data_IF_924030966128
#
_entry.id   IF_924030966128
#
_cell.length_a   1.000
_cell.length_b   1.000
_cell.length_c   1.000
_cell.angle_alpha   90.00
_cell.angle_beta   90.00
_cell.angle_gamma   90.00
#
_symmetry.space_group_name_H-M   'P 1'
#
loop_
_entity.id
_entity.type
_entity.pdbx_description
1 polymer ?
#
# COMPACT_ATOMS: atom_id res chain seq x y z
N UNK A 1 -1.65 10.45 29.55
CA UNK A 1 -2.01 9.34 29.59
C UNK A 1 -1.96 8.12 30.70
N UNK A 2 -3.04 7.86 31.17
CA UNK A 2 -2.64 6.61 32.18
C UNK A 2 -2.58 5.48 31.38
N UNK A 3 -1.87 4.26 31.96
CA UNK A 3 -1.64 3.02 31.16
C UNK A 3 -2.88 2.03 31.80
N UNK A 4 -3.39 2.39 32.84
CA UNK A 4 -4.81 1.65 33.78
C UNK A 4 -5.66 1.67 33.16
N UNK A 5 -6.51 2.58 32.40
CA UNK A 5 -7.82 2.32 31.12
C UNK A 5 -7.23 1.30 30.28
N UNK A 6 -6.56 1.98 29.74
CA UNK A 6 -5.88 1.27 28.77
C UNK A 6 -6.10 -0.13 28.45
N UNK A 7 -5.12 -0.93 29.40
CA UNK A 7 -4.90 -2.18 30.02
C UNK A 7 -6.62 -3.03 30.51
N UNK A 8 -7.71 -2.07 31.24
CA UNK A 8 -8.41 -2.49 31.50
C UNK A 8 -9.44 -3.01 30.50
N UNK A 9 -9.58 -2.32 28.95
CA UNK A 9 -10.24 -2.43 28.33
C UNK A 9 -9.75 -3.58 27.34
N UNK A 10 -8.04 -3.21 27.11
CA UNK A 10 -7.80 -3.88 26.66
C UNK A 10 -8.01 -5.54 26.98
N UNK A 11 -7.86 -5.73 28.16
CA UNK A 11 -7.89 -6.95 28.84
C UNK A 11 -9.35 -7.86 28.80
N UNK A 12 -10.20 -6.97 29.10
CA UNK A 12 -11.65 -7.28 28.86
C UNK A 12 -11.85 -8.19 27.70
N UNK A 13 -11.92 -6.99 26.54
CA UNK A 13 -11.78 -7.60 25.02
C UNK A 13 -11.23 -8.81 24.93
N UNK A 14 -9.44 -8.83 25.05
CA UNK A 14 -9.03 -9.88 24.39
C UNK A 14 -10.01 -11.08 25.44
N UNK A 15 -10.20 -11.44 26.51
CA UNK A 15 -10.70 -12.44 27.27
C UNK A 15 -12.30 -12.80 26.32
N UNK A 16 -12.89 -11.90 25.74
CA UNK A 16 -14.08 -11.92 25.51
C UNK A 16 -13.99 -12.48 23.91
N UNK A 17 -12.83 -12.26 22.98
CA UNK A 17 -12.46 -12.78 22.26
C UNK A 17 -11.59 -14.20 22.12
N UNK A 18 -11.26 -14.28 23.06
CA UNK A 18 -10.19 -15.77 23.57
C UNK A 18 -11.68 -16.90 24.07
N UNK A 19 -12.88 -16.55 23.91
CA UNK A 19 -13.73 -17.38 24.77
C UNK A 19 -15.12 -17.74 23.78
N UNK A 20 -14.42 -17.25 22.51
CA UNK A 20 -15.48 -17.66 21.98
C UNK A 20 -14.74 -18.64 20.74
N UNK A 21 -15.11 -19.81 20.97
CA UNK A 21 -14.85 -21.12 20.07
C UNK A 21 -14.67 -21.41 18.73
N UNK A 22 -15.32 -20.35 17.57
CA UNK A 22 -15.92 -20.29 16.54
C UNK A 22 -14.83 -19.78 15.82
N UNK A 23 -13.87 -18.82 16.50
CA UNK A 23 -12.77 -18.15 16.34
C UNK A 23 -11.88 -18.31 16.62
N UNK A 24 -11.73 -19.22 17.74
CA UNK A 24 -10.28 -20.00 18.16
C UNK A 24 -10.07 -21.07 17.56
N UNK A 25 -11.16 -21.70 16.82
CA UNK A 25 -11.29 -23.23 15.99
C UNK A 25 -9.97 -23.29 14.85
N UNK A 26 -10.57 -22.03 14.05
CA UNK A 26 -9.54 -21.80 12.68
C UNK A 26 -8.35 -21.02 12.76
N UNK A 27 -8.11 -20.42 14.06
CA UNK A 27 -6.96 -20.00 14.25
C UNK A 27 -6.41 -20.96 14.96
N UNK A 28 -6.49 -21.78 15.92
CA UNK A 28 -5.74 -22.71 16.21
C UNK A 28 -5.37 -23.72 15.30
N UNK A 29 -6.19 -24.12 14.27
CA UNK A 29 -5.34 -24.86 12.99
C UNK A 29 -4.65 -24.18 12.21
N UNK A 30 -4.96 -23.23 11.82
CA UNK A 30 -3.84 -21.92 10.86
C UNK A 30 -2.80 -21.52 12.00
N UNK A 31 -2.57 -21.89 13.03
CA UNK A 31 -1.30 -21.81 14.31
C UNK A 31 -0.69 -22.96 14.31
N UNK A 32 -0.82 -24.46 13.86
CA UNK A 32 -0.47 -25.30 14.32
C UNK A 32 -0.42 -26.41 13.20
N UNK A 33 -1.85 -26.67 12.35
CA UNK A 33 -1.68 -27.10 11.54
C UNK A 33 -0.94 -26.82 10.21
N UNK A 34 -1.49 -25.78 9.30
CA UNK A 34 -0.98 -25.29 8.24
C UNK A 34 0.93 -24.98 8.31
N UNK A 35 1.53 -24.49 9.33
CA UNK A 35 3.35 -24.31 9.28
C UNK A 35 3.54 -25.61 9.13
N UNK A 36 2.87 -26.74 10.14
CA UNK A 36 3.25 -27.84 9.66
C UNK A 36 3.66 -28.86 8.11
N UNK A 37 2.53 -27.91 7.47
CA UNK A 37 2.33 -28.90 5.69
C UNK A 37 2.94 -27.78 5.30
N UNK A 38 3.13 -26.37 5.29
CA UNK A 38 4.28 -25.05 4.67
C UNK A 38 5.58 -26.17 5.09
N UNK A 39 6.31 -26.41 5.75
CA UNK A 39 7.59 -26.66 6.34
C UNK A 39 7.55 -28.18 5.29
N UNK A 40 6.27 -29.23 5.30
CA UNK A 40 6.46 -30.29 4.43
C UNK A 40 6.64 -30.23 3.57
N UNK A 41 5.46 -29.41 3.11
CA UNK A 41 5.69 -29.16 1.59
C UNK A 41 6.98 -28.68 1.03
N UNK A 42 7.69 -27.71 1.67
CA UNK A 42 9.03 -27.74 1.35
C UNK A 42 10.03 -28.63 1.66
N UNK A 43 9.88 -29.21 2.64
CA UNK A 43 10.75 -30.69 2.21
C UNK A 43 10.49 -32.02 1.63
N UNK A 44 9.84 -31.90 1.83
CA UNK A 44 8.88 -32.78 0.07
C UNK A 44 9.55 -32.26 -1.25
N UNK A 45 9.81 -31.04 -1.37
CA UNK A 45 10.15 -30.78 -2.62
C UNK A 45 11.98 -30.63 -2.55
N UNK A 46 12.47 -30.76 -1.57
CA UNK A 46 13.99 -31.71 -1.60
C UNK A 46 13.88 -32.94 -2.17
N UNK A 47 13.10 -33.81 -1.84
CA UNK A 47 13.51 -34.92 -2.69
C UNK A 47 12.57 -34.85 -4.43
N UNK A 48 11.94 -34.13 -4.63
CA UNK A 48 11.18 -34.11 -5.87
C UNK A 48 12.38 -32.59 -6.47
N UNK A 49 12.74 -32.13 -6.14
CA UNK A 49 14.15 -31.18 -7.01
C UNK A 49 15.42 -31.67 -6.96
N UNK A 50 15.61 -32.46 -6.05
CA UNK A 50 17.05 -32.66 -5.84
C UNK A 50 18.46 -31.87 -5.14
N UNK A 51 17.50 -30.66 -5.07
CA UNK A 51 18.93 -29.92 -5.19
C UNK A 51 18.15 -28.80 -3.14
N UNK A 52 18.89 -29.27 -2.25
CA UNK A 52 18.85 -28.88 -0.62
C UNK A 52 18.96 -27.52 -0.52
N UNK A 53 19.94 -26.78 -1.97
CA UNK A 53 20.01 -25.06 -1.74
C UNK A 53 18.84 -24.37 -2.04
N UNK A 54 18.06 -24.34 -3.28
CA UNK A 54 16.85 -24.17 -3.91
C UNK A 54 16.03 -23.62 -2.92
N UNK A 55 15.65 -25.15 -2.01
CA UNK A 55 14.85 -25.27 -1.06
C UNK A 55 15.21 -24.73 0.52
N UNK A 56 16.43 -24.81 0.85
CA UNK A 56 16.87 -23.66 1.79
C UNK A 56 16.40 -22.21 1.81
N UNK A 57 16.31 -21.63 0.66
CA UNK A 57 16.01 -20.51 0.40
C UNK A 57 14.01 -20.12 0.50
N UNK A 58 14.24 -20.88 0.54
CA UNK A 58 12.46 -21.22 0.94
C UNK A 58 11.47 -21.21 2.06
N UNK A 59 12.91 -21.37 3.18
CA UNK A 59 12.29 -21.77 4.67
C UNK A 59 12.34 -20.26 4.99
N UNK A 60 12.69 -18.98 5.21
CA UNK A 60 12.19 -17.92 5.76
C UNK A 60 11.19 -17.75 5.31
N UNK A 61 11.01 -18.00 4.00
CA UNK A 61 9.68 -17.53 3.10
C UNK A 61 8.56 -18.48 3.91
N UNK A 62 8.62 -19.51 4.26
CA UNK A 62 7.49 -20.68 4.85
C UNK A 62 7.23 -19.91 6.41
N UNK A 63 8.40 -19.25 7.14
CA UNK A 63 8.20 -18.91 8.37
C UNK A 63 7.54 -17.78 8.30
N UNK A 64 7.69 -16.98 7.08
CA UNK A 64 7.03 -15.74 7.43
C UNK A 64 5.61 -16.05 7.23
N UNK A 65 5.28 -16.54 6.12
CA UNK A 65 3.81 -17.12 5.60
C UNK A 65 2.98 -17.80 6.52
N UNK A 66 3.97 -18.82 7.29
CA UNK A 66 3.35 -19.55 8.52
C UNK A 66 2.78 -18.52 9.55
N UNK A 67 3.35 -16.87 10.18
CA UNK A 67 2.74 -16.22 10.86
C UNK A 67 1.98 -15.23 10.04
N UNK A 68 2.03 -14.91 8.90
CA UNK A 68 0.88 -14.44 8.20
C UNK A 68 -0.68 -14.72 8.30
N UNK A 69 -1.03 -16.09 7.73
CA UNK A 69 -1.87 -16.60 7.36
C UNK A 69 -3.25 -16.83 8.97
N UNK A 70 -2.96 -17.28 10.02
CA UNK A 70 -3.96 -17.03 11.59
C UNK A 70 -3.54 -15.56 11.53
N UNK A 71 -2.09 -14.29 11.31
CA UNK A 71 -2.81 -13.18 11.38
C UNK A 71 -3.74 -12.26 10.66
N UNK A 72 -3.96 -13.17 9.70
CA UNK A 72 -5.20 -12.63 8.65
C UNK A 72 -6.02 -12.99 8.44
N UNK A 73 -6.41 -14.37 9.19
CA UNK A 73 -7.75 -14.78 9.83
C UNK A 73 -8.38 -13.63 11.06
N UNK A 74 -7.20 -13.81 12.15
CA UNK A 74 -7.13 -12.62 13.41
C UNK A 74 -8.01 -10.97 13.06
N UNK A 75 -7.57 -10.90 11.80
CA UNK A 75 -7.79 -9.23 11.66
C UNK A 75 -9.61 -9.06 11.86
N UNK A 76 -10.32 -10.39 11.50
CA UNK A 76 -11.58 -10.30 11.33
C UNK A 76 -12.27 -9.76 12.85
N UNK A 77 -11.65 -10.14 14.08
CA UNK A 77 -11.60 -9.27 15.62
C UNK A 77 -11.18 -8.04 15.48
N UNK A 78 -10.92 -7.69 14.70
CA UNK A 78 -10.41 -5.91 14.91
C UNK A 78 -11.08 -4.70 14.08
N UNK A 79 -11.46 -5.68 12.97
CA UNK A 79 -13.10 -5.53 12.01
C UNK A 79 -13.87 -5.32 13.05
N UNK A 80 -14.68 -6.17 13.49
CA UNK A 80 -15.87 -6.60 14.45
C UNK A 80 -15.35 -5.56 16.01
N UNK A 81 -13.88 -4.83 16.15
CA UNK A 81 -14.28 -4.25 17.32
C UNK A 81 -14.85 -2.82 17.83
N UNK A 82 -15.15 -2.07 16.70
CA UNK A 82 -16.13 -1.04 17.13
C UNK A 82 -17.39 -0.86 16.56
N UNK A 83 -17.24 -1.52 15.21
CA UNK A 83 -18.35 -2.72 14.35
C UNK A 83 -19.83 -3.30 15.46
N UNK A 84 -18.95 -3.91 16.32
CA UNK A 84 -19.69 -5.36 16.47
C UNK A 84 -20.39 -4.13 18.35
N UNK A 85 -19.85 -3.56 18.77
CA UNK A 85 -20.07 -2.62 19.66
C UNK A 85 -21.69 -1.31 19.12
N UNK A 86 -21.18 -1.36 17.96
CA UNK A 86 -22.81 -1.06 17.36
C UNK A 86 -23.68 -1.59 16.89
N UNK A 87 -23.70 -2.47 16.26
CA UNK A 87 -24.52 -3.89 15.55
C UNK A 87 -25.07 -4.21 17.48
N UNK A 88 -24.62 -4.73 18.27
CA UNK A 88 -25.23 -4.90 19.53
C UNK A 88 -25.52 -3.71 20.55
N UNK A 89 -25.98 -2.79 19.98
CA UNK A 89 -26.49 -1.05 20.36
C UNK A 89 -25.53 -1.34 22.22
N UNK A 90 -24.55 -0.80 22.17
CA UNK A 90 -23.29 -0.88 23.54
C UNK A 90 -23.08 0.03 23.43
N UNK A 91 -22.30 1.19 22.33
CA UNK A 91 -22.10 2.11 21.86
C UNK A 91 -22.49 3.39 23.16
N UNK A 92 -23.52 3.26 23.86
CA UNK A 92 -23.74 4.36 24.90
C UNK A 92 -22.89 4.29 26.41
N UNK A 93 -22.41 2.90 26.27
CA UNK A 93 -21.70 2.41 27.17
C UNK A 93 -20.50 2.87 27.58
N UNK A 94 -20.54 3.09 26.02
CA UNK A 94 -18.63 3.69 25.42
C UNK A 94 -18.23 5.19 25.51
N UNK A 95 -19.58 6.06 25.58
CA UNK A 95 -19.84 7.21 25.34
C UNK A 95 -19.46 7.46 27.23
N UNK A 96 -20.38 6.89 28.22
CA UNK A 96 -20.35 7.03 29.37
C UNK A 96 -19.04 6.76 30.20
N UNK A 97 -18.19 6.13 29.46
CA UNK A 97 -17.10 6.02 29.84
C UNK A 97 -16.09 7.20 30.40
N UNK A 98 -15.32 7.41 31.55
CA UNK A 98 -14.56 8.65 32.18
C UNK A 98 -13.14 8.02 31.06
N UNK A 99 -13.51 8.24 29.80
CA UNK A 99 -11.76 7.69 29.71
C UNK A 99 -11.47 9.21 27.98
N UNK A 100 -10.38 8.95 27.68
CA UNK A 100 -10.23 10.57 26.46
C UNK A 100 -10.31 9.55 25.50
N UNK A 101 -10.88 10.29 23.71
CA UNK A 101 -11.11 9.65 22.56
C UNK A 101 -9.44 8.58 22.71
N UNK A 102 -8.45 9.44 22.88
CA UNK A 102 -7.34 8.76 22.38
C UNK A 102 -6.96 7.10 23.05
N UNK A 103 -7.41 7.59 24.50
CA UNK A 103 -6.79 6.04 25.30
C UNK A 103 -7.88 4.78 24.86
N UNK A 104 -9.22 5.08 24.63
CA UNK A 104 -10.39 4.35 24.18
C UNK A 104 -9.61 3.92 23.04
N UNK A 105 -9.34 4.64 22.04
CA UNK A 105 -8.65 3.99 20.55
C UNK A 105 -7.54 3.34 21.10
N UNK A 106 -6.95 3.28 21.87
CA UNK A 106 -5.48 2.60 21.87
C UNK A 106 -6.05 1.46 22.99
N UNK A 107 -6.76 1.82 23.88
CA UNK A 107 -7.57 0.27 24.45
C UNK A 107 -7.61 -0.77 23.18
N UNK A 108 -8.39 -0.26 22.60
CA UNK A 108 -9.29 -1.39 21.29
C UNK A 108 -8.64 -1.86 20.78
N UNK A 109 -7.18 -1.07 20.27
CA UNK A 109 -6.21 -1.29 19.15
C UNK A 109 -5.37 -1.92 19.58
N UNK A 110 -4.88 -1.88 20.90
CA UNK A 110 -3.99 -3.21 21.99
C UNK A 110 -4.49 -4.25 21.97
N UNK A 111 -5.74 -4.43 22.27
CA UNK A 111 -6.67 -5.75 22.17
C UNK A 111 -6.84 -6.41 21.29
N UNK A 112 -7.50 -5.62 20.29
CA UNK A 112 -7.28 -6.31 18.94
C UNK A 112 -6.17 -6.67 17.78
N UNK A 113 -5.09 -6.15 18.71
CA UNK A 113 -3.60 -6.39 18.00
C UNK A 113 -3.11 -7.60 18.89
N UNK A 114 -3.25 -8.27 20.13
CA UNK A 114 -2.79 -9.15 20.88
C UNK A 114 -3.14 -10.36 20.24
N UNK A 115 -4.73 -10.61 19.67
CA UNK A 115 -5.13 -11.99 18.98
C UNK A 115 -4.44 -12.21 17.40
N UNK A 116 -4.35 -11.63 16.76
CA UNK A 116 -3.41 -11.51 15.31
C UNK A 116 -1.88 -11.82 15.79
N UNK A 117 -0.92 -10.73 16.67
CA UNK A 117 0.12 -10.91 17.10
C UNK A 117 0.36 -12.10 17.55
N UNK A 118 0.32 -12.67 18.55
CA UNK A 118 0.10 -13.91 19.41
C UNK A 118 -0.65 -14.91 18.67
N UNK A 119 -1.12 -15.19 17.49
CA UNK A 119 -1.13 -16.07 16.63
C UNK A 119 -0.39 -16.59 15.86
N UNK A 120 0.18 -15.13 15.20
CA UNK A 120 0.76 -15.12 13.97
C UNK A 120 2.39 -15.81 14.86
N UNK A 121 2.89 -15.79 16.26
CA UNK A 121 4.20 -15.50 17.00
C UNK A 121 3.78 -17.07 17.13
N UNK A 122 2.94 -17.90 17.51
CA UNK A 122 2.54 -19.08 17.80
C UNK A 122 2.91 -19.70 16.87
N UNK A 123 2.41 -20.17 15.57
CA UNK A 123 2.49 -20.15 14.21
C UNK A 123 4.10 -20.57 13.59
N UNK A 124 4.74 -19.51 13.86
CA UNK A 124 5.98 -18.77 13.68
C UNK A 124 7.09 -19.74 14.71
N UNK A 125 6.42 -20.35 16.26
CA UNK A 125 7.01 -20.77 16.39
C UNK A 125 7.15 -22.41 15.95
N UNK A 126 5.29 -22.66 16.15
CA UNK A 126 5.28 -24.11 15.66
C UNK A 126 5.97 -24.22 14.65
N UNK A 127 5.96 -23.25 13.03
CA UNK A 127 7.17 -23.71 12.14
C UNK A 127 8.79 -24.08 12.70
N UNK A 128 9.09 -23.50 13.58
CA UNK A 128 10.34 -22.88 13.76
C UNK A 128 10.90 -24.41 14.59
N UNK A 129 9.96 -25.05 15.14
CA UNK A 129 9.75 -26.05 16.15
C UNK A 129 10.30 -27.44 15.31
N UNK A 130 9.30 -27.86 14.37
CA UNK A 130 9.35 -28.55 13.64
C UNK A 130 10.22 -28.56 12.34
N UNK A 131 10.90 -27.22 12.32
CA UNK A 131 11.96 -27.30 11.32
C UNK A 131 13.51 -27.77 11.74
N UNK A 132 13.40 -27.68 13.28
CA UNK A 132 14.43 -27.94 13.78
C UNK A 132 14.40 -29.35 14.00
N UNK A 133 13.35 -30.09 14.60
CA UNK A 133 13.49 -31.72 14.48
C UNK A 133 13.03 -32.53 13.04
N UNK A 134 12.60 -32.02 11.85
CA UNK A 134 12.30 -32.90 10.53
C UNK A 134 13.55 -32.29 9.34
N UNK A 135 13.84 -31.17 9.86
CA UNK A 135 14.98 -30.32 8.27
C UNK A 135 15.96 -31.46 8.35
N UNK A 136 16.58 -31.70 7.24
CA UNK A 136 18.06 -31.84 7.20
C UNK A 136 18.95 -31.07 7.90
N UNK A 137 20.01 -31.61 8.52
CA UNK A 137 21.05 -30.83 8.78
C UNK A 137 21.48 -30.11 7.48
N UNK A 138 21.72 -30.89 6.39
CA UNK A 138 22.70 -29.82 5.35
C UNK A 138 21.38 -28.78 5.12
N UNK A 139 20.29 -28.92 5.50
CA UNK A 139 19.35 -27.56 5.18
C UNK A 139 19.54 -26.35 6.39
N UNK A 140 19.53 -27.18 7.47
CA UNK A 140 19.94 -26.35 8.76
C UNK A 140 21.16 -25.45 8.51
N UNK A 141 22.19 -25.86 8.26
CA UNK A 141 23.41 -24.95 8.14
C UNK A 141 23.15 -24.13 7.09
N UNK A 142 22.25 -24.17 6.39
CA UNK A 142 22.18 -22.81 4.87
C UNK A 142 21.37 -22.12 5.56
N UNK A 143 20.15 -22.18 6.21
CA UNK A 143 19.57 -21.17 6.59
C UNK A 143 19.92 -20.27 8.06
N UNK A 144 20.25 -18.78 7.90
CA UNK A 144 20.75 -17.80 8.57
C UNK A 144 19.79 -17.60 9.59
N UNK A 145 19.96 -17.67 10.81
CA UNK A 145 19.27 -17.57 12.00
C UNK A 145 18.80 -15.86 11.83
N UNK A 146 20.08 -14.95 11.88
CA UNK A 146 18.93 -13.54 11.64
C UNK A 146 18.35 -13.10 10.61
N UNK A 147 18.05 -13.81 9.09
CA UNK A 147 17.24 -13.79 8.57
C UNK A 147 15.64 -14.43 9.23
N UNK A 148 15.68 -15.47 10.43
CA UNK A 148 14.45 -15.75 10.81
C UNK A 148 13.87 -15.10 11.71
N UNK A 149 14.92 -14.31 12.45
CA UNK A 149 14.38 -12.96 13.31
C UNK A 149 14.05 -12.06 12.47
N UNK A 150 14.26 -11.76 11.40
CA UNK A 150 13.99 -10.71 10.45
C UNK A 150 12.39 -10.96 10.15
N UNK A 151 12.15 -12.49 9.73
CA UNK A 151 11.07 -12.61 9.46
C UNK A 151 9.78 -12.65 10.50
N UNK A 152 10.11 -12.37 11.80
CA UNK A 152 9.67 -12.53 12.95
C UNK A 152 9.29 -11.18 13.25
N UNK A 153 10.34 -10.09 13.43
CA UNK A 153 10.21 -8.52 12.88
C UNK A 153 9.20 -8.05 12.13
N UNK A 154 9.22 -8.40 10.79
CA UNK A 154 8.46 -8.60 9.72
C UNK A 154 7.39 -8.51 9.92
N UNK A 155 6.75 -9.79 10.42
CA UNK A 155 5.36 -10.16 10.75
C UNK A 155 4.35 -9.35 12.36
N UNK A 156 5.64 -8.77 13.08
CA UNK A 156 4.94 -8.23 14.28
C UNK A 156 4.93 -6.62 13.45
N UNK A 157 5.44 -5.99 12.81
CA UNK A 157 5.01 -4.73 12.10
C UNK A 157 3.82 -4.73 11.37
N UNK A 158 3.70 -5.85 10.42
CA UNK A 158 2.33 -6.62 9.48
C UNK A 158 1.32 -6.66 10.28
N UNK A 159 1.25 -7.13 11.04
CA UNK A 159 0.57 -7.25 12.16
C UNK A 159 -0.21 -6.21 12.93
N UNK A 160 0.87 -4.94 13.27
CA UNK A 160 0.28 -3.70 13.52
C UNK A 160 -0.49 -2.95 12.67
N UNK A 161 0.23 -3.07 11.31
CA UNK A 161 -0.56 -1.90 9.91
C UNK A 161 -1.60 -2.65 10.08
N UNK A 162 -1.99 -4.12 9.64
CA UNK A 162 -3.20 -4.64 9.65
C UNK A 162 -3.93 -4.50 10.33
N UNK A 163 -3.77 -4.23 11.92
CA UNK A 163 -5.25 -3.95 12.55
C UNK A 163 -5.27 -2.48 12.80
N UNK A 164 -4.26 -1.48 12.76
CA UNK A 164 -4.38 -0.01 12.95
C UNK A 164 -5.17 0.00 11.43
N UNK A 165 -4.62 -0.45 10.49
CA UNK A 165 -5.56 -0.14 9.40
C UNK A 165 -7.39 -0.60 9.69
N UNK A 166 -7.32 -2.02 10.02
CA UNK A 166 -8.90 -2.57 10.25
C UNK A 166 -9.54 -1.49 11.55
N UNK A 167 -9.06 -1.38 12.64
CA UNK A 167 -9.36 -0.72 13.24
C UNK A 167 -10.27 0.59 13.11
N UNK A 168 -9.30 1.64 12.00
CA UNK A 168 -9.77 2.66 11.57
C UNK A 168 -10.69 2.62 10.78
N UNK A 169 -10.92 1.28 9.34
CA UNK A 169 -12.12 0.79 8.86
C UNK A 169 -13.52 0.69 9.45
N UNK A 170 -12.85 -0.15 10.63
CA UNK A 170 -13.91 -0.62 11.84
C UNK A 170 -14.69 0.99 11.90
N UNK A 171 -13.76 1.74 12.63
CA UNK A 171 -14.47 2.92 12.98
C UNK A 171 -15.56 3.44 12.07
N UNK A 172 -15.64 3.38 10.78
CA UNK A 172 -16.41 4.13 9.71
C UNK A 172 -16.92 3.07 9.30
N UNK A 173 -17.73 1.80 9.15
CA UNK A 173 -18.49 1.18 9.12
C UNK A 173 -19.38 1.21 10.22
N UNK A 174 -20.65 0.70 9.17
CA UNK A 174 -22.16 0.38 10.69
C UNK A 174 -22.33 -0.95 10.53
N UNK A 175 -21.82 -1.72 9.79
CA UNK A 175 -22.23 -3.59 9.88
C UNK A 175 -21.09 -4.78 10.07
N UNK A 176 -21.44 -5.68 10.80
CA UNK A 176 -20.01 -6.17 11.03
C UNK A 176 -20.05 -7.37 9.04
N UNK A 177 -20.95 -7.43 8.79
CA UNK A 177 -20.68 -7.78 7.10
C UNK A 177 -20.11 -6.73 6.27
N UNK A 178 -20.22 -5.84 6.15
CA UNK A 178 -19.63 -4.48 5.42
C UNK A 178 -18.36 -4.63 5.74
N UNK A 179 -17.82 -4.84 6.95
CA UNK A 179 -16.70 -4.30 7.85
C UNK A 179 -15.60 -6.04 7.05
N UNK A 180 -16.36 -6.78 6.84
CA UNK A 180 -15.74 -8.08 6.48
C UNK A 180 -15.42 -8.13 4.99
N UNK A 181 -16.02 -7.31 4.57
CA UNK A 181 -15.89 -7.53 3.18
C UNK A 181 -14.95 -6.21 2.43
N UNK A 182 -14.76 -4.70 3.59
CA UNK A 182 -13.81 -4.20 3.65
C UNK A 182 -12.74 -4.90 4.28
N UNK A 183 -12.12 -5.62 4.73
CA UNK A 183 -10.97 -6.59 5.40
C UNK A 183 -9.98 -6.62 3.79
N UNK A 184 -10.86 -7.03 2.86
CA UNK A 184 -9.98 -6.88 1.70
C UNK A 184 -8.68 -5.20 1.17
N UNK A 185 -9.15 -4.82 1.92
CA UNK A 185 -8.56 -3.22 2.18
C UNK A 185 -7.23 -3.54 2.19
N UNK A 186 -7.41 -4.20 3.82
CA UNK A 186 -5.85 -4.29 4.42
C UNK A 186 -5.35 -5.59 4.04
N UNK A 187 -6.19 -6.81 3.40
CA UNK A 187 -5.46 -7.94 3.19
C UNK A 187 -4.71 -7.86 1.99
N UNK A 188 -5.12 -7.05 0.96
CA UNK A 188 -5.03 -7.24 -0.58
C UNK A 188 -3.57 -6.44 -0.62
N UNK A 189 -3.68 -5.50 0.10
CA UNK A 189 -2.01 -4.66 0.04
C UNK A 189 -1.22 -5.13 0.81
N UNK A 190 -1.43 -5.89 1.97
CA UNK A 190 -0.25 -7.00 2.73
C UNK A 190 -0.05 -7.74 2.04
N UNK A 191 -0.76 -8.85 1.44
CA UNK A 191 -0.48 -9.95 0.52
C UNK A 191 0.75 -9.54 -0.52
N UNK A 192 0.58 -8.42 -1.20
CA UNK A 192 1.34 -8.11 -2.49
C UNK A 192 2.70 -7.53 -1.57
N UNK A 193 2.72 -7.17 -0.38
CA UNK A 193 4.22 -6.98 0.47
C UNK A 193 4.61 -8.57 0.89
N UNK A 194 3.49 -9.37 1.19
CA UNK A 194 4.18 -10.87 1.36
C UNK A 194 4.77 -11.57 0.03
N UNK A 195 4.33 -10.79 -1.02
CA UNK A 195 4.90 -11.49 -2.33
C UNK A 195 6.24 -10.88 -3.02
N UNK A 196 5.88 -9.52 -2.89
CA UNK A 196 7.30 -8.83 -3.15
C UNK A 196 8.46 -9.31 -2.37
N UNK A 197 8.08 -9.62 -0.55
CA UNK A 197 9.01 -9.92 0.33
C UNK A 197 9.65 -11.85 -0.32
N UNK A 198 8.93 -12.41 -0.57
CA UNK A 198 9.25 -14.06 -1.63
C UNK A 198 9.81 -13.67 -2.28
N UNK A 199 9.92 -12.63 -3.46
CA UNK A 199 10.85 -12.81 -4.54
C UNK A 199 12.22 -11.97 -3.71
N UNK A 200 11.78 -11.41 -2.75
CA UNK A 200 13.52 -10.38 -2.31
C UNK A 200 14.29 -11.62 -1.04
N UNK A 201 13.86 -12.29 -0.47
CA UNK A 201 13.82 -13.85 -0.03
C UNK A 201 14.36 -14.47 -0.42
N UNK A 202 14.25 -15.24 -1.86
CA UNK A 202 14.48 -16.33 -3.19
C UNK A 202 15.82 -15.36 -3.44
N UNK A 203 15.71 -14.10 -3.45
CA UNK A 203 17.05 -13.08 -4.30
C UNK A 203 18.09 -13.12 -3.28
N UNK A 204 17.87 -13.65 -1.74
CA UNK A 204 19.13 -13.84 -1.22
C UNK A 204 19.31 -11.93 -0.75
N UNK A 205 18.36 -11.16 -0.70
CA UNK A 205 18.91 -9.60 -0.73
C UNK A 205 18.39 -9.55 0.48
N UNK A 206 18.94 -9.80 2.01
CA UNK A 206 18.14 -9.21 3.37
C UNK A 206 18.45 -8.18 3.47
N UNK A 207 19.04 -6.82 2.80
CA UNK A 207 19.02 -5.58 3.75
C UNK A 207 17.68 -4.50 2.48
N UNK A 208 17.13 -5.15 1.81
CA UNK A 208 16.07 -5.23 0.83
C UNK A 208 15.25 -5.56 2.06
N UNK A 209 14.87 -6.27 2.92
CA UNK A 209 14.00 -6.88 3.82
C UNK A 209 13.82 -5.92 4.72
N UNK A 210 15.10 -5.42 5.47
CA UNK A 210 15.03 -4.68 6.15
C UNK A 210 14.54 -2.64 5.73
N UNK A 211 14.48 -2.42 4.62
CA UNK A 211 14.15 -1.63 3.85
C UNK A 211 12.76 -1.68 3.85
N UNK A 212 12.00 -2.80 3.54
CA UNK A 212 10.61 -2.72 3.46
C UNK A 212 9.94 -3.12 5.08
N UNK A 213 10.64 -3.64 6.06
CA UNK A 213 10.89 -3.46 7.50
C UNK A 213 10.29 -1.82 8.28
N UNK A 214 11.84 -1.38 7.93
CA UNK A 214 11.70 0.40 8.22
C UNK A 214 10.24 1.04 7.45
N UNK A 215 10.07 0.78 6.03
CA UNK A 215 8.90 0.94 5.11
C UNK A 215 7.56 0.58 6.48
N UNK A 216 7.07 0.04 6.29
CA UNK A 216 5.88 -0.62 6.89
C UNK A 216 5.52 -0.11 8.78
N UNK A 217 6.91 0.04 9.50
CA UNK A 217 6.77 0.52 10.76
C UNK A 217 6.89 1.66 10.30
N UNK A 218 7.08 2.59 9.44
CA UNK A 218 7.01 4.20 9.43
C UNK A 218 5.05 4.37 9.01
N UNK A 219 4.72 3.38 7.96
CA UNK A 219 3.12 3.35 7.80
C UNK A 219 2.61 2.87 9.29
N UNK A 220 2.77 2.20 9.87
CA UNK A 220 2.52 1.25 11.17
C UNK A 220 1.97 3.08 12.17
N UNK A 221 3.18 3.56 12.28
CA UNK A 221 3.39 4.64 13.30
C UNK A 221 1.97 5.72 12.57
N UNK A 222 2.21 6.09 11.31
CA UNK A 222 1.20 6.66 10.35
C UNK A 222 0.02 6.59 10.77
N UNK A 223 -0.27 5.02 10.88
CA UNK A 223 -1.62 5.19 10.80
C UNK A 223 -2.23 4.89 12.15
N UNK A 224 -1.50 4.59 13.08
CA UNK A 224 -1.59 5.00 14.73
C UNK A 224 -2.22 5.78 14.82
N UNK A 225 -1.20 6.77 14.61
CA UNK A 225 -1.63 8.31 14.49
C UNK A 225 -2.67 9.00 13.96
N UNK A 226 -3.14 8.81 12.85
CA UNK A 226 -3.95 8.83 12.03
C UNK A 226 -5.45 8.49 12.66
N UNK A 227 -5.40 7.19 13.37
CA UNK A 227 -6.25 6.38 13.87
C UNK A 227 -7.16 7.10 15.00
N UNK A 228 -6.08 7.40 15.65
CA UNK A 228 -5.90 8.63 17.18
C UNK A 228 -7.10 9.68 16.92
N UNK A 229 -6.15 10.87 16.15
CA UNK A 229 -6.90 11.59 15.44
C UNK A 229 -8.14 11.82 14.71
N UNK A 230 -8.25 10.49 14.25
CA UNK A 230 -10.12 10.95 13.26
C UNK A 230 -10.91 9.78 14.26
N UNK A 231 -10.78 9.89 15.25
CA UNK A 231 -11.32 8.73 16.53
C UNK A 231 -12.41 9.64 17.45
N UNK A 232 -13.94 10.17 16.63
CA UNK A 232 -14.20 10.60 17.84
C UNK A 232 -15.69 10.33 18.32
N UNK A 233 -15.79 9.86 19.29
CA UNK A 233 -17.23 8.69 20.09
C UNK A 233 -18.47 9.29 19.13
N UNK A 234 -18.24 10.39 19.75
CA UNK A 234 -19.69 11.12 19.26
C UNK A 234 -20.15 11.12 17.52
N UNK A 235 -19.51 11.41 16.40
CA UNK A 235 -19.85 10.91 15.17
C UNK A 235 -19.81 9.77 14.70
N UNK A 236 -19.89 8.54 15.85
CA UNK A 236 -19.90 6.99 15.29
C UNK A 236 -21.37 6.62 15.71
N UNK A 237 -21.92 7.57 16.50
CA UNK A 237 -23.67 7.29 16.44
C UNK A 237 -24.50 8.14 15.96
N UNK A 238 -23.92 9.67 15.22
CA UNK A 238 -24.70 10.19 14.17
C UNK A 238 -24.94 9.52 12.89
N UNK A 239 -23.85 8.70 12.78
CA UNK A 239 -23.92 7.71 11.92
C UNK A 239 -25.24 6.66 11.97
N UNK A 240 -25.65 6.13 12.92
CA UNK A 240 -26.70 5.32 12.38
C UNK A 240 -28.14 5.33 11.81
N UNK A 241 -28.18 6.90 11.26
CA UNK A 241 -29.16 7.20 10.59
C UNK A 241 -29.04 7.94 9.30
N UNK A 242 -28.07 7.66 8.73
CA UNK A 242 -27.58 7.81 7.55
C UNK A 242 -27.81 6.65 6.24
N UNK A 243 -28.95 6.39 6.23
CA UNK A 243 -29.52 5.72 5.34
C UNK A 243 -28.55 5.90 3.61
N UNK A 244 -28.12 4.26 3.15
CA UNK A 244 -27.76 4.19 1.74
C UNK A 244 -28.39 4.46 0.89
N UNK A 245 -27.99 5.82 0.33
CA UNK A 245 -29.20 6.36 -0.90
C UNK A 245 -27.97 6.63 -2.00
N UNK A 246 -28.16 5.53 -3.41
CA UNK A 246 -27.42 5.09 -4.44
C UNK A 246 -27.37 6.53 -5.39
N UNK A 247 -28.76 7.29 -5.23
CA UNK A 247 -29.20 8.22 -5.73
C UNK A 247 -28.35 9.82 -5.49
N UNK A 248 -28.54 9.90 -3.71
CA UNK A 248 -27.69 10.80 -3.06
C UNK A 248 -26.30 10.85 -3.48
N UNK A 249 -26.11 9.63 -3.56
CA UNK A 249 -24.51 9.54 -4.15
C UNK A 249 -24.08 10.06 -4.97
N UNK A 250 -24.39 9.67 -6.41
CA UNK A 250 -24.27 9.89 -7.63
C UNK A 250 -24.63 11.41 -7.86
N UNK A 251 -26.19 11.73 -7.15
CA UNK A 251 -26.26 13.17 -7.16
C UNK A 251 -25.06 13.99 -6.44
N UNK A 252 -24.70 13.63 -5.37
CA UNK A 252 -23.40 14.82 -4.81
C UNK A 252 -22.14 14.49 -5.96
N UNK A 253 -21.52 13.19 -6.25
CA UNK A 253 -20.43 12.89 -7.36
C UNK A 253 -20.63 14.02 -8.47
N UNK A 254 -22.20 14.18 -8.90
CA UNK A 254 -22.35 15.15 -9.98
C UNK A 254 -22.30 16.52 -9.69
N UNK A 255 -22.50 16.93 -8.10
CA UNK A 255 -22.31 18.24 -8.15
C UNK A 255 -20.98 18.63 -7.81
N UNK A 256 -19.90 17.48 -7.82
CA UNK A 256 -18.35 17.65 -7.57
C UNK A 256 -17.62 17.89 -8.59
N UNK A 257 -18.35 17.15 -9.62
CA UNK A 257 -18.24 17.75 -11.26
C UNK A 257 -18.31 18.71 -11.61
N UNK A 258 -19.16 19.27 -11.21
CA UNK A 258 -19.70 20.64 -12.18
C UNK A 258 -18.55 21.99 -11.61
N UNK A 259 -17.89 21.80 -10.66
CA UNK A 259 -17.02 23.35 -10.55
C UNK A 259 -15.70 22.62 -9.54
N UNK A 260 -15.07 23.34 -8.83
CA UNK A 260 -14.10 23.54 -7.87
C UNK A 260 -14.42 24.12 -6.93
N UNK A 261 -14.53 23.85 -5.70
CA UNK A 261 -14.74 24.19 -4.54
C UNK A 261 -13.58 23.64 -3.35
N UNK A 262 -13.04 24.20 -2.81
CA UNK A 262 -12.22 23.74 -1.22
C UNK A 262 -12.85 22.83 -0.66
N UNK A 263 -12.75 21.65 -0.15
CA UNK A 263 -12.85 20.39 0.77
C UNK A 263 -13.49 21.23 1.56
N UNK A 264 -15.18 20.45 1.92
CA UNK A 264 -15.93 20.89 3.24
C UNK A 264 -16.69 21.86 2.44
N UNK A 265 -17.12 22.34 1.43
CA UNK A 265 -18.24 23.37 1.02
C UNK A 265 -19.17 22.39 0.43
N UNK A 266 -20.48 22.50 1.43
CA UNK A 266 -21.14 21.41 1.07
C UNK A 266 -21.90 21.23 0.00
N UNK A 267 -21.97 19.94 -1.21
CA UNK A 267 -22.87 19.80 -2.46
C UNK A 267 -23.83 20.76 -3.06
N UNK A 268 -24.74 21.45 -2.16
CA UNK A 268 -25.73 22.29 -2.18
C UNK A 268 -25.87 23.44 -2.87
N UNK A 269 -24.24 24.01 -2.46
CA UNK A 269 -23.52 25.24 -3.04
C UNK A 269 -22.93 25.26 -4.05
N UNK A 270 -22.78 23.86 -4.87
CA UNK A 270 -22.35 23.63 -6.29
C UNK A 270 -23.25 24.88 -7.21
N UNK A 271 -23.24 25.25 -7.74
CA UNK A 271 -24.49 26.23 -8.58
C UNK A 271 -24.19 26.56 -10.08
N UNK A 272 -22.64 26.54 -9.98
CA UNK A 272 -22.04 26.77 -11.33
C UNK A 272 -22.46 25.35 -12.48
N UNK A 273 -22.65 25.56 -13.77
CA UNK A 273 -22.11 24.65 -15.00
C UNK A 273 -21.08 24.69 -14.79
N UNK A 274 -20.46 23.27 -15.70
CA UNK A 274 -19.54 22.83 -15.92
C UNK A 274 -19.03 23.60 -16.91
N UNK A 275 -17.59 23.91 -17.03
CA UNK A 275 -16.94 25.25 -18.14
C UNK A 275 -15.19 24.19 -18.11
N UNK A 276 -14.87 23.91 -19.26
CA UNK A 276 -13.95 23.75 -20.24
C UNK A 276 -12.77 24.99 -19.64
N UNK A 277 -12.92 26.01 -20.17
CA UNK A 277 -12.30 27.61 -20.09
C UNK A 277 -12.78 27.90 -18.70
N UNK A 278 -12.99 27.56 -17.66
CA UNK A 278 -12.84 27.69 -16.54
C UNK A 278 -12.53 26.80 -15.54
N UNK A 279 -12.69 25.30 -15.99
CA UNK A 279 -11.57 24.45 -15.10
C UNK A 279 -10.04 24.88 -15.61
N UNK A 280 -9.41 25.06 -16.86
CA UNK A 280 -8.13 25.26 -16.95
C UNK A 280 -7.64 26.84 -16.48
N UNK A 281 -8.33 27.59 -16.82
CA UNK A 281 -8.17 29.21 -15.96
C UNK A 281 -7.98 29.19 -14.24
N UNK A 282 -9.21 28.79 -13.85
CA UNK A 282 -9.58 28.90 -12.29
C UNK A 282 -9.48 27.52 -11.20
N UNK A 283 -10.03 26.39 -11.81
CA UNK A 283 -10.15 25.34 -11.30
C UNK A 283 -9.12 24.56 -10.99
N UNK A 284 -8.25 24.25 -11.66
CA UNK A 284 -7.45 22.98 -12.09
C UNK A 284 -5.72 23.69 -11.19
N UNK A 285 -5.61 25.21 -11.55
CA UNK A 285 -4.69 25.92 -10.64
C UNK A 285 -4.64 25.93 -9.41
N UNK A 286 -6.42 26.27 -8.75
CA UNK A 286 -7.01 25.97 -7.55
C UNK A 286 -6.69 24.93 -6.42
N UNK A 287 -7.01 23.39 -7.68
CA UNK A 287 -6.57 22.18 -7.42
C UNK A 287 -5.48 21.79 -7.12
N UNK A 288 -4.15 22.59 -7.96
CA UNK A 288 -3.10 22.00 -7.43
C UNK A 288 -2.50 22.74 -6.13
N UNK A 289 -2.90 23.54 -5.78
CA UNK A 289 -2.74 24.88 -4.52
C UNK A 289 -3.32 23.99 -3.55
N UNK A 290 -4.73 23.24 -3.77
CA UNK A 290 -5.02 22.33 -2.47
C UNK A 290 -4.15 20.84 -2.40
N UNK A 291 -3.86 20.32 -3.40
CA UNK A 291 -2.73 19.03 -2.96
C UNK A 291 -1.49 18.99 -3.13
N UNK A 292 -1.00 20.85 -3.03
CA UNK A 292 0.43 21.05 -2.23
C UNK A 292 0.67 19.70 -1.45
N UNK A 293 -0.27 19.45 -0.48
CA UNK A 293 0.30 18.25 0.61
C UNK A 293 0.78 16.85 -0.05
N UNK A 294 0.03 16.83 -0.79
CA UNK A 294 0.18 15.08 -1.81
C UNK A 294 1.36 15.32 -2.96
N UNK A 295 1.40 16.73 -3.38
CA UNK A 295 2.35 16.85 -4.42
C UNK A 295 3.92 16.65 -3.57
N UNK A 296 3.98 17.01 -2.16
CA UNK A 296 4.99 17.09 -1.00
C UNK A 296 5.51 15.52 -1.35
N UNK A 297 4.39 14.64 -0.85
CA UNK A 297 4.62 13.42 -0.55
C UNK A 297 5.45 12.93 -1.91
N UNK A 298 4.32 13.04 -3.06
CA UNK A 298 4.95 12.71 -4.30
C UNK A 298 6.57 13.14 -4.47
N UNK A 299 6.88 14.45 -4.51
CA UNK A 299 8.07 14.61 -4.49
C UNK A 299 8.95 14.05 -3.37
N UNK A 300 8.97 13.75 -2.08
CA UNK A 300 9.59 12.63 -1.57
C UNK A 300 9.28 11.16 -2.12
N UNK A 301 8.63 10.83 -2.88
CA UNK A 301 8.73 9.79 -3.58
C UNK A 301 9.45 9.52 -4.63
N UNK A 302 9.63 10.27 -5.00
CA UNK A 302 10.51 10.45 -6.33
C UNK A 302 12.07 11.02 -5.85
N UNK A 303 12.48 11.62 -4.55
CA UNK A 303 13.73 11.81 -4.38
C UNK A 303 13.76 10.34 -3.83
N UNK A 304 13.10 9.90 -2.98
CA UNK A 304 13.17 8.42 -2.17
C UNK A 304 13.57 7.63 -3.11
N UNK A 305 13.27 7.51 -4.66
CA UNK A 305 13.33 6.52 -5.45
C UNK A 305 14.32 6.63 -6.18
N UNK A 306 15.08 7.98 -6.61
CA UNK A 306 16.46 8.96 -7.43
C UNK A 306 17.45 7.88 -6.10
N UNK A 307 17.27 8.23 -5.25
CA UNK A 307 18.21 7.74 -3.83
C UNK A 307 18.31 6.82 -3.70
N UNK A 308 17.02 5.82 -4.14
CA UNK A 308 17.02 4.22 -3.51
C UNK A 308 17.83 3.88 -5.00
N UNK A 309 17.81 4.38 -6.09
CA UNK A 309 17.96 3.68 -7.30
C UNK A 309 19.64 3.55 -7.48
N UNK A 310 19.75 4.81 -7.20
CA UNK A 310 21.35 4.90 -7.09
C UNK A 310 21.91 3.72 -6.10
N UNK A 311 22.03 3.97 -4.73
CA UNK A 311 22.27 3.13 -3.39
C UNK A 311 21.75 1.62 -4.01
N UNK A 312 21.15 1.62 -4.94
CA UNK A 312 20.64 0.03 -5.13
C UNK A 312 21.49 -0.92 -6.19
N UNK A 313 21.74 0.18 -7.04
CA UNK A 313 23.13 -0.21 -7.94
C UNK A 313 23.81 -1.04 -7.61
N UNK A 314 24.75 -0.28 -6.61
CA UNK A 314 26.08 -0.59 -5.28
C UNK A 314 25.60 -1.49 -4.45
N UNK A 315 24.48 -1.88 -3.87
CA UNK A 315 24.29 -2.47 -2.94
C UNK A 315 23.45 -3.53 -3.54
N UNK A 316 22.68 -4.01 -4.76
CA UNK A 316 21.90 -5.19 -5.27
C UNK A 316 22.01 -5.18 -6.45
N UNK A 317 23.50 -5.23 -6.98
CA UNK A 317 23.45 -5.70 -8.59
C UNK A 317 23.51 -7.02 -8.62
N UNK A 318 22.86 -7.14 -9.77
CA UNK A 318 22.63 -8.29 -10.35
C UNK A 318 22.96 -9.22 -12.03
N UNK A 319 23.76 -9.96 -11.73
CA UNK A 319 24.62 -10.41 -13.18
C UNK A 319 23.41 -10.39 -14.26
N UNK A 320 22.46 -10.98 -14.12
CA UNK A 320 21.36 -10.66 -15.48
C UNK A 320 21.32 -9.48 -15.47
N UNK A 321 20.65 -8.43 -15.14
CA UNK A 321 20.43 -7.01 -14.63
C UNK A 321 21.59 -6.30 -15.36
N UNK A 322 22.79 -6.39 -15.00
CA UNK A 322 23.74 -6.09 -15.82
C UNK A 322 23.86 -6.44 -17.68
N UNK A 323 23.81 -7.74 -17.44
CA UNK A 323 23.89 -8.30 -19.06
C UNK A 323 22.82 -7.76 -19.46
N UNK A 324 21.37 -7.80 -19.27
CA UNK A 324 20.49 -6.84 -20.07
C UNK A 324 21.01 -5.38 -20.16
N UNK A 325 21.23 -4.68 -19.34
CA UNK A 325 21.74 -3.56 -19.58
C UNK A 325 22.67 -2.73 -20.62
N UNK A 326 23.75 -3.84 -20.57
CA UNK A 326 24.80 -3.89 -21.55
C UNK A 326 24.28 -4.36 -22.73
N UNK A 327 23.06 -4.93 -22.73
CA UNK A 327 22.73 -5.59 -24.68
C UNK A 327 21.56 -4.48 -24.83
N UNK A 328 20.38 -4.30 -24.30
CA UNK A 328 19.56 -3.39 -24.24
C UNK A 328 20.08 -1.87 -24.86
N UNK A 329 21.51 -1.37 -24.16
CA UNK A 329 21.80 -0.05 -24.43
C UNK A 329 22.18 0.33 -25.36
N UNK A 330 21.84 1.34 -26.28
CA UNK A 330 21.99 1.66 -27.69
C UNK A 330 21.27 0.87 -28.71
N UNK A 331 20.67 0.25 -28.45
CA UNK A 331 19.47 -0.76 -29.00
C UNK A 331 18.11 -0.22 -28.78
N UNK A 332 17.45 0.46 -29.72
CA UNK A 332 16.37 0.93 -29.26
C UNK A 332 15.14 0.04 -30.82
N UNK A 333 13.69 -0.13 -30.22
CA UNK A 333 12.65 -0.37 -31.16
C UNK A 333 12.60 0.20 -32.49
N UNK A 334 12.24 0.14 -33.74
CA UNK A 334 11.90 0.80 -35.01
C UNK A 334 10.73 1.82 -34.15
N UNK A 335 10.49 3.25 -34.61
CA UNK A 335 9.26 3.60 -34.15
C UNK A 335 7.86 3.11 -34.91
N UNK A 336 7.03 3.02 -33.92
CA UNK A 336 6.07 2.65 -34.10
C UNK A 336 4.96 3.03 -33.45
N UNK A 337 3.53 3.35 -34.25
CA UNK A 337 2.22 3.48 -33.84
C UNK A 337 1.75 2.69 -32.68
N UNK A 338 1.79 1.14 -33.48
CA UNK A 338 1.75 -0.12 -32.28
C UNK A 338 2.28 0.43 -30.87
N UNK A 339 3.84 0.44 -31.02
CA UNK A 339 4.63 0.50 -29.31
C UNK A 339 4.24 1.55 -28.96
N UNK A 340 3.84 2.70 -29.70
CA UNK A 340 3.10 3.80 -28.95
C UNK A 340 1.86 3.54 -28.28
N UNK A 341 0.58 2.85 -28.70
CA UNK A 341 -0.34 2.61 -28.27
C UNK A 341 0.03 1.63 -27.12
N UNK A 342 0.23 0.67 -27.30
CA UNK A 342 1.29 -0.36 -26.37
C UNK A 342 1.87 0.70 -24.71
N UNK A 343 2.56 0.73 -25.20
CA UNK A 343 3.17 2.40 -23.99
C UNK A 343 2.04 3.13 -23.47
N UNK A 344 0.80 3.70 -24.18
CA UNK A 344 0.18 4.44 -23.82
C UNK A 344 -1.21 3.73 -22.78
N UNK A 345 -1.22 2.67 -23.39
CA UNK A 345 -2.45 1.69 -22.29
C UNK A 345 -1.67 0.82 -21.51
N UNK A 346 -0.16 1.14 -20.80
CA UNK A 346 0.45 0.50 -19.96
C UNK A 346 0.68 1.52 -18.79
N UNK A 347 0.62 2.70 -19.59
CA UNK A 347 0.97 4.09 -18.59
C UNK A 347 -0.60 4.54 -17.97
N UNK A 348 -1.87 4.37 -18.93
CA UNK A 348 -2.90 4.87 -18.13
C UNK A 348 -3.30 3.63 -17.50
N UNK A 349 -2.90 2.71 -17.47
CA UNK A 349 -3.29 1.42 -16.96
C UNK A 349 -2.64 1.73 -15.60
N UNK A 350 -1.08 1.67 -15.31
CA UNK A 350 -0.81 2.06 -13.85
C UNK A 350 -1.24 3.45 -13.89
N UNK A 351 -1.63 4.62 -14.12
CA UNK A 351 -2.37 5.48 -13.46
C UNK A 351 -3.73 5.76 -13.22
N UNK A 352 -4.31 4.87 -13.77
CA UNK A 352 -5.88 4.73 -13.46
C UNK A 352 -5.59 3.66 -12.15
N UNK A 353 -5.29 2.42 -11.94
CA UNK A 353 -5.12 1.17 -11.12
C UNK A 353 -4.20 1.94 -9.86
N UNK A 354 -3.29 2.71 -10.08
CA UNK A 354 -2.58 3.35 -8.77
C UNK A 354 -4.04 4.47 -7.85
N UNK A 355 -4.54 5.38 -8.59
CA UNK A 355 -5.67 6.02 -8.35
C UNK A 355 -6.70 5.19 -7.62
N UNK A 356 -6.90 4.56 -7.93
CA UNK A 356 -8.33 3.36 -7.65
C UNK A 356 -7.94 2.40 -6.40
N UNK A 357 -6.76 1.99 -6.35
CA UNK A 357 -5.86 0.56 -5.72
C UNK A 357 -5.70 1.70 -4.54
N UNK A 358 -5.07 3.39 -4.71
CA UNK A 358 -5.04 4.06 -3.58
C UNK A 358 -6.01 4.26 -2.35
N UNK A 359 -7.25 4.30 -2.99
CA UNK A 359 -8.71 4.02 -1.90
C UNK A 359 -8.42 3.07 -0.86
N UNK A 360 -7.83 1.86 -1.44
CA UNK A 360 -7.58 1.02 -0.56
C UNK A 360 -6.31 0.79 0.25
N UNK A 361 -5.49 1.54 -0.14
CA UNK A 361 -3.86 1.53 0.53
C UNK A 361 -3.68 2.43 1.27
N UNK A 362 -4.75 3.86 1.27
CA UNK A 362 -3.90 4.66 2.08
C UNK A 362 -3.05 5.76 1.29
N UNK A 363 -3.33 5.74 -0.44
CA UNK A 363 -2.49 6.57 -0.77
C UNK A 363 -0.90 5.70 -1.57
N UNK A 364 -0.68 4.49 -0.75
CA UNK A 364 0.54 3.42 -1.08
C UNK A 364 0.90 3.46 -2.44
N UNK A 365 0.06 3.00 -3.20
CA UNK A 365 -0.08 2.28 -4.58
C UNK A 365 0.32 3.51 -5.26
N UNK A 366 -0.38 5.11 -5.23
CA UNK A 366 0.23 6.27 -5.86
C UNK A 366 1.70 6.61 -5.31
N UNK A 367 2.01 6.65 -3.99
CA UNK A 367 3.48 6.65 -3.86
C UNK A 367 4.48 5.60 -4.39
N UNK A 368 4.08 4.30 -4.58
CA UNK A 368 5.44 3.57 -5.51
C UNK A 368 5.88 3.94 -6.58
N UNK A 369 4.41 4.49 -7.27
CA UNK A 369 4.41 4.20 -8.96
C UNK A 369 5.69 5.25 -9.01
N UNK A 370 5.64 6.69 -8.73
CA UNK A 370 7.18 7.64 -8.82
C UNK A 370 8.21 7.29 -8.46
N UNK A 371 8.27 6.49 -6.85
CA UNK A 371 9.13 5.84 -6.14
C UNK A 371 9.92 4.83 -7.06
N UNK A 372 9.20 3.93 -7.82
CA UNK A 372 9.77 2.93 -8.90
C UNK A 372 10.47 3.46 -9.96
N UNK A 373 9.60 4.51 -10.34
CA UNK A 373 10.20 4.99 -11.80
C UNK A 373 11.36 5.51 -11.99
N UNK A 374 11.55 6.47 -10.49
CA UNK A 374 12.72 7.16 -10.54
C UNK A 374 13.63 6.49 -9.69
N UNK A 375 13.46 5.17 -9.44
CA UNK A 375 14.52 4.23 -9.01
C UNK A 375 14.92 3.50 -9.82
N UNK A 376 14.28 3.66 -11.45
CA UNK A 376 15.06 2.57 -12.41
C UNK A 376 15.52 3.45 -12.71
N UNK A 377 15.44 5.03 -13.15
CA UNK A 377 16.18 6.13 -13.69
C UNK A 377 17.21 6.33 -12.54
N UNK A 378 17.61 6.16 -11.18
CA UNK A 378 18.26 6.26 -10.52
C UNK A 378 19.64 5.52 -10.64
N UNK A 379 19.12 3.81 -10.56
CA UNK A 379 20.06 2.60 -10.99
C UNK A 379 20.42 2.85 -12.20
N UNK A 380 19.82 2.89 -13.52
CA UNK A 380 20.62 3.12 -14.47
C UNK A 380 21.60 4.10 -15.37
N UNK A 381 21.26 4.98 -14.25
CA UNK A 381 22.01 5.92 -14.17
C UNK A 381 23.25 6.27 -13.57
N UNK A 382 23.20 5.36 -12.20
CA UNK A 382 24.51 5.14 -11.00
C UNK A 382 24.92 4.32 -12.50
N UNK A 383 24.75 3.05 -13.12
CA UNK A 383 24.96 1.75 -14.01
C UNK A 383 26.07 2.96 -15.19
N UNK A 384 25.80 3.65 -15.46
CA UNK A 384 26.28 4.39 -16.74
C UNK A 384 27.39 5.27 -16.44
N UNK A 385 27.83 5.20 -14.89
CA UNK A 385 28.63 6.05 -14.56
C UNK A 385 29.69 5.64 -13.87
N UNK A 386 29.50 4.31 -13.31
CA UNK A 386 30.35 3.25 -13.32
C UNK A 386 30.84 2.43 -14.38
N UNK A 387 30.22 2.58 -15.60
CA UNK A 387 30.95 2.19 -16.83
C UNK A 387 31.64 3.44 -17.68
N UNK A 388 32.00 4.18 -17.14
CA UNK A 388 32.81 5.24 -17.42
C UNK A 388 32.27 6.48 -18.34
N UNK A 389 30.72 6.10 -18.18
CA UNK A 389 30.11 7.18 -19.33
C UNK A 389 29.45 8.18 -18.48
N UNK A 390 29.14 9.55 -19.10
CA UNK A 390 28.41 10.18 -18.57
C UNK A 390 26.85 9.64 -18.25
N UNK A 391 25.78 9.80 -17.17
CA UNK A 391 24.66 9.38 -16.65
C UNK A 391 24.00 10.48 -17.60
N UNK A 392 24.09 11.57 -17.69
CA UNK A 392 23.61 12.40 -18.77
C UNK A 392 23.06 12.27 -19.80
N UNK A 393 24.19 11.37 -20.69
CA UNK A 393 23.56 10.25 -21.93
C UNK A 393 22.77 9.72 -22.00
N UNK A 394 21.94 9.09 -20.92
CA UNK A 394 21.05 8.35 -20.62
C UNK A 394 19.82 9.23 -20.32
N UNK A 395 19.84 10.21 -19.49
CA UNK A 395 19.01 10.79 -19.42
C UNK A 395 18.38 11.19 -20.35
N UNK A 396 19.28 12.00 -21.38
CA UNK A 396 18.80 12.91 -22.67
C UNK A 396 18.39 12.09 -23.72
N UNK A 397 18.68 11.30 -23.55
CA UNK A 397 18.76 10.01 -24.72
C UNK A 397 17.18 9.14 -24.26
N UNK A 398 17.38 8.75 -23.23
CA UNK A 398 15.99 7.71 -23.19
C UNK A 398 15.35 8.39 -22.26
N UNK A 399 15.71 9.38 -21.26
CA UNK A 399 14.21 9.94 -20.47
C UNK A 399 14.17 11.22 -20.74
N UNK A 400 14.43 12.28 -21.15
CA UNK A 400 14.07 13.55 -21.74
C UNK A 400 13.23 13.58 -22.65
N UNK A 401 13.59 12.84 -23.90
CA UNK A 401 12.41 13.47 -24.95
C UNK A 401 10.65 12.92 -24.72
N UNK A 402 10.50 11.94 -23.67
CA UNK A 402 9.54 11.95 -23.40
C UNK A 402 8.92 12.45 -21.90
N UNK A 403 10.20 11.78 -21.45
CA UNK A 403 10.09 12.03 -19.81
C UNK A 403 9.58 13.62 -19.10
N UNK A 404 9.50 14.45 -20.38
CA UNK A 404 9.49 16.20 -20.25
C UNK A 404 8.16 16.46 -19.76
N UNK A 405 7.22 15.62 -20.53
CA UNK A 405 5.71 15.56 -20.42
C UNK A 405 5.35 14.49 -19.52
N UNK A 406 5.39 12.76 -19.61
CA UNK A 406 4.93 12.09 -18.76
C UNK A 406 5.29 12.05 -17.15
N UNK A 407 6.52 12.65 -17.07
CA UNK A 407 7.42 12.76 -15.28
C UNK A 407 6.22 14.03 -14.75
N UNK A 408 6.00 14.93 -15.20
CA UNK A 408 5.28 15.91 -14.45
C UNK A 408 3.83 15.43 -14.20
N UNK A 409 3.50 14.76 -15.32
CA UNK A 409 2.04 14.07 -15.25
C UNK A 409 1.71 12.84 -14.23
N UNK A 410 2.54 12.05 -14.26
CA UNK A 410 2.55 10.87 -13.03
C UNK A 410 2.51 11.29 -12.09
N UNK A 411 3.69 12.54 -11.52
CA UNK A 411 3.87 13.13 -10.26
C UNK A 411 2.15 13.91 -9.98
N UNK A 412 1.65 14.31 -11.27
CA UNK A 412 0.41 14.98 -10.61
C UNK A 412 -0.52 13.77 -10.67
N UNK A 413 -0.94 12.65 -11.41
CA UNK A 413 -2.07 11.12 -11.04
C UNK A 413 -1.54 11.05 -9.48
N UNK A 414 0.07 11.04 -9.11
CA UNK A 414 0.22 10.01 -8.14
C UNK A 414 -0.52 11.14 -6.68
N UNK A 415 -0.49 12.51 -7.22
CA UNK A 415 -0.92 13.25 -5.86
C UNK A 415 -2.12 12.84 -5.95
N UNK A 416 -2.97 12.98 -6.98
CA UNK A 416 -4.44 12.10 -6.93
C UNK A 416 -4.65 11.43 -6.29
N UNK A 417 -3.81 9.98 -6.59
CA UNK A 417 -4.01 9.08 -5.75
C UNK A 417 -3.65 9.27 -4.36
N UNK A 418 -2.42 10.03 -3.57
CA UNK A 418 -2.37 10.26 -2.44
C UNK A 418 -3.47 10.79 -2.00
N UNK A 419 -4.20 12.08 -2.53
CA UNK A 419 -5.15 12.87 -1.88
C UNK A 419 -6.47 11.92 -1.56
N UNK A 420 -6.99 10.96 -3.32
CA UNK A 420 -7.66 9.97 -2.83
C UNK A 420 -7.67 8.88 -1.07
N UNK A 421 -6.72 8.80 -0.88
CA UNK A 421 -6.10 7.87 0.17
C UNK A 421 -6.09 8.09 1.42
N UNK A 422 -5.56 9.72 1.52
CA UNK A 422 -5.91 10.72 2.69
C UNK A 422 -7.17 10.90 3.12
N UNK A 423 -8.51 10.82 2.00
CA UNK A 423 -9.80 11.31 2.07
C UNK A 423 -10.74 10.44 3.09
N UNK A 424 -9.95 8.95 3.57
CA UNK A 424 -10.35 8.05 4.10
C UNK A 424 -10.02 8.59 5.41
N UNK A 425 -8.69 8.85 5.96
CA UNK A 425 -7.92 9.27 6.71
C UNK A 425 -8.48 10.39 7.93
N UNK A 426 -9.53 11.51 6.98
CA UNK A 426 -9.55 12.65 7.62
C UNK A 426 -10.87 12.84 6.92
N UNK A 427 -11.86 13.73 7.45
CA UNK A 427 -12.60 14.75 6.73
C UNK A 427 -12.38 16.43 6.91
N UNK A 428 -12.39 16.89 6.20
CA UNK A 428 -12.53 18.48 6.70
C UNK A 428 -14.08 18.93 7.06
N UNK A 429 -14.32 19.86 8.17
CA UNK A 429 -15.09 20.46 8.86
C UNK A 429 -16.39 20.86 7.78
N UNK A 430 -17.42 20.30 7.94
CA UNK A 430 -18.93 20.50 6.88
C UNK A 430 -18.82 19.12 6.26
N UNK A 431 -17.41 18.21 5.50
CA UNK A 431 -18.07 16.84 5.09
C UNK A 431 -17.83 15.63 6.29
N UNK A 432 -18.80 14.88 5.50
CA UNK A 432 -18.57 13.47 5.87
C UNK A 432 -17.22 12.86 5.03
N UNK A 433 -16.70 11.86 5.67
CA UNK A 433 -15.77 10.97 4.84
C UNK A 433 -16.15 10.74 3.73
N UNK A 434 -17.80 9.91 3.73
CA UNK A 434 -18.00 9.65 2.14
C UNK A 434 -18.40 10.93 1.14
N UNK A 435 -18.31 11.91 1.98
CA UNK A 435 -18.68 12.99 1.32
C UNK A 435 -16.97 13.98 0.21
N UNK A 436 -16.07 13.81 1.23
CA UNK A 436 -14.60 13.94 1.29
C UNK A 436 -14.02 12.42 0.31
N UNK A 437 -14.45 11.34 0.10
CA UNK A 437 -13.98 10.42 -0.94
C UNK A 437 -14.77 10.56 -2.52
N UNK A 438 -15.80 11.00 -2.48
CA UNK A 438 -16.42 11.41 -3.69
C UNK A 438 -16.28 12.45 -4.14
N UNK A 439 -15.51 13.84 -3.22
CA UNK A 439 -15.19 14.95 -3.70
C UNK A 439 -13.66 14.86 -4.32
N UNK A 440 -13.10 13.77 -3.22
CA UNK A 440 -11.46 13.22 -4.16
C UNK A 440 -11.43 12.65 -5.50
N UNK A 441 -12.24 11.57 -5.86
CA UNK A 441 -12.91 10.94 -6.69
C UNK A 441 -13.19 11.93 -7.94
N UNK A 442 -14.01 12.77 -7.73
CA UNK A 442 -14.63 13.75 -8.50
C UNK A 442 -13.39 14.53 -8.89
N UNK A 443 -13.34 15.09 -8.33
CA UNK A 443 -11.60 16.21 -8.67
C UNK A 443 -10.55 14.97 -9.45
N UNK A 444 -9.97 13.98 -9.09
CA UNK A 444 -9.25 13.06 -9.75
C UNK A 444 -9.87 12.75 -11.48
N UNK A 445 -11.07 12.49 -11.23
CA UNK A 445 -11.85 12.20 -13.00
C UNK A 445 -11.83 13.46 -13.52
N UNK A 446 -11.69 14.59 -13.23
CA UNK A 446 -11.89 15.69 -14.14
C UNK A 446 -10.50 16.15 -14.51
N UNK A 447 -9.48 15.96 -13.19
CA UNK A 447 -8.12 15.88 -13.47
C UNK A 447 -7.13 14.77 -14.71
N UNK A 448 -7.73 13.86 -14.08
CA UNK A 448 -7.58 12.19 -14.95
C UNK A 448 -8.12 12.87 -16.88
N UNK A 449 -9.05 12.72 -16.29
CA UNK A 449 -9.60 13.10 -17.90
C UNK A 449 -9.12 14.42 -18.78
N UNK A 450 -9.10 15.26 -18.25
CA UNK A 450 -8.75 16.51 -19.12
C UNK A 450 -7.40 16.84 -19.09
N UNK A 451 -6.54 16.36 -17.84
CA UNK A 451 -4.77 16.90 -18.09
C UNK A 451 -4.13 15.18 -18.13
N UNK A 452 -4.15 14.41 -17.51
CA UNK A 452 -3.73 13.65 -17.54
C UNK A 452 -3.26 12.41 -18.46
N UNK A 453 -4.93 12.47 -19.14
CA UNK A 453 -5.34 11.46 -20.39
C UNK A 453 -4.53 11.96 -21.56
N UNK A 454 -5.08 13.19 -22.13
CA UNK A 454 -4.04 13.56 -22.80
C UNK A 454 -2.84 13.58 -22.50
N UNK A 455 -1.87 14.24 -21.97
CA UNK A 455 -0.27 13.93 -21.60
C UNK A 455 0.27 12.92 -21.26
N UNK A 456 -0.49 12.09 -20.92
CA UNK A 456 -0.07 10.54 -21.49
C UNK A 456 -0.21 9.65 -22.47
N UNK A 457 -1.07 10.27 -23.27
CA UNK A 457 -0.81 9.48 -24.74
C UNK A 457 -0.06 10.56 -25.83
N UNK A 458 0.16 12.09 -25.54
CA UNK A 458 0.89 12.85 -26.25
C UNK A 458 2.42 12.15 -25.66
N UNK A 459 2.91 12.08 -24.15
CA UNK A 459 4.19 11.27 -23.71
C UNK A 459 4.26 9.71 -24.51
N UNK A 460 3.25 9.03 -24.78
CA UNK A 460 3.35 7.37 -25.16
C UNK A 460 3.56 8.07 -26.83
N UNK A 461 2.99 9.15 -27.49
CA UNK A 461 3.50 9.05 -28.70
C UNK A 461 5.01 9.41 -28.87
N UNK A 462 5.65 10.10 -28.12
CA UNK A 462 7.25 10.72 -28.21
C UNK A 462 8.04 9.61 -27.91
N UNK A 463 7.36 8.71 -26.88
CA UNK A 463 8.08 7.62 -26.66
C UNK A 463 7.89 6.38 -27.72
N UNK A 464 7.22 6.38 -28.27
CA UNK A 464 6.94 5.44 -29.32
C UNK A 464 7.66 5.44 -30.75
N UNK A 465 7.45 6.95 -31.32
CA UNK A 465 8.28 7.43 -32.29
C UNK A 465 9.53 8.09 -32.41
N UNK A 466 9.60 8.97 -31.21
CA UNK A 466 10.96 10.11 -31.36
C UNK A 466 11.98 9.44 -30.42
N UNK A 467 11.93 9.46 -29.42
CA UNK A 467 12.16 8.76 -28.50
C UNK A 467 13.54 7.41 -28.94
N UNK A 468 13.26 6.87 -29.77
CA UNK A 468 14.55 5.89 -30.30
C UNK A 468 14.87 6.11 -31.55
N UNK A 469 13.91 7.29 -32.19
CA UNK A 469 14.99 7.51 -32.74
C UNK A 469 16.52 8.97 -32.25
N UNK A 470 16.01 10.09 -31.35
CA UNK A 470 16.78 10.32 -30.43
C UNK A 470 18.00 9.14 -29.84
N UNK A 471 17.55 7.85 -29.48
CA UNK A 471 18.45 6.50 -28.70
C UNK A 471 19.27 6.53 -30.19
N UNK A 472 18.92 6.01 -31.21
CA UNK A 472 19.81 5.82 -32.80
C UNK A 472 20.95 6.76 -32.89
N UNK A 473 20.42 8.10 -33.01
CA UNK A 473 21.26 9.39 -33.43
C UNK A 473 22.23 9.38 -31.87
N UNK A 474 22.21 9.42 -31.07
CA UNK A 474 23.03 9.74 -29.67
C UNK A 474 23.91 8.49 -29.72
N UNK A 475 23.70 6.76 -29.84
CA UNK A 475 24.29 5.74 -29.66
C UNK A 475 25.02 5.22 -31.21
N UNK A 476 24.52 5.87 -32.40
CA UNK A 476 25.27 5.46 -33.23
C UNK A 476 24.51 4.72 -34.25
N UNK A 477 23.43 4.58 -34.10
CA UNK A 477 22.20 2.98 -34.41
C UNK A 477 22.41 3.43 -36.44
#
# INVERSE_FOLDING_TARGET
MTLLPIRVVARREMRDNLTDWRMLFPVIILTFIVPTVILSAALYAIRFIGDNGSVARLIPFGLLLSGFLPASFSLITALESFVGEKERNTLESLLAMPMSDGELYLGKLTAALLTPLVSALMAMATFAFWYNVAAPAAVQGRVRIDLMWLMVALIAVKAIVMVAGAVIISSHTTTVRAANLLASFVLVPMSVVVQLEALVIIAQQPQLLWNIFWALLAIAVMLVRTGMNSFNREEILSREHAGFSTKRIWWTFKQFLKEFQPAGVAPERYTASFSLRRFYRRDFPALLHEYRAALLVVFLAVMTGLVFGVFAFGAYRAAWLDNFLQRSIGTAPRPSLFNAAGIAATNLRIGLFSNVLSLFSFGIFAFLVPAAEFAQIGYVSAWYAAHGRSPWIYVLAYVLPHGLILLPTFVLSSALGIRIGAALLYAPRGFTIGQNILWALANAAKVFGLVSLPLILLAALIEGLVTPEVVRLVYGG
#
